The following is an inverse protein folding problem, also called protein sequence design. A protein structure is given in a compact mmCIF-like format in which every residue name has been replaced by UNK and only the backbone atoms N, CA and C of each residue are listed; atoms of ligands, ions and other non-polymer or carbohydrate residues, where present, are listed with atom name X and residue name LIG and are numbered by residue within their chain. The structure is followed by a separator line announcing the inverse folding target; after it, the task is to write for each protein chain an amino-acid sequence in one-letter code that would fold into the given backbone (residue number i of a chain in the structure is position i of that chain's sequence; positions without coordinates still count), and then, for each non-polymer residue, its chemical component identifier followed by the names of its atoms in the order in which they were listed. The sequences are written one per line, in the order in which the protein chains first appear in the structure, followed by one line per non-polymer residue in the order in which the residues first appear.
data_IF_764829114694
#
_entry.id   IF_764829114694
#
_cell.length_a   1.000
_cell.length_b   1.000
_cell.length_c   1.000
_cell.angle_alpha   90.00
_cell.angle_beta   90.00
_cell.angle_gamma   90.00
#
_symmetry.space_group_name_H-M   'P 1'
#
loop_
_entity.id
_entity.type
_entity.pdbx_description
1 polymer ?
#
# COMPACT_ATOMS: atom_id res chain seq x y z
N UNK A 1 -33.40 28.77 31.83
CA UNK A 1 -32.58 27.13 31.31
C UNK A 1 -33.29 27.04 30.15
N UNK A 2 -32.83 28.41 29.03
CA UNK A 2 -31.67 27.84 28.10
C UNK A 2 -31.44 26.04 27.77
N UNK A 3 -31.52 25.24 26.96
CA UNK A 3 -32.31 25.72 25.57
C UNK A 3 -32.09 24.31 24.57
N UNK A 4 -33.04 24.16 24.19
CA UNK A 4 -33.13 22.86 23.17
C UNK A 4 -32.49 23.44 21.88
N UNK A 5 -31.70 23.53 20.92
CA UNK A 5 -31.20 23.76 19.47
C UNK A 5 -29.75 23.25 19.58
N UNK A 6 -29.70 22.45 18.21
CA UNK A 6 -28.51 22.02 17.91
C UNK A 6 -27.99 20.53 17.15
N UNK A 7 -29.33 20.21 17.48
CA UNK A 7 -28.79 18.43 16.27
C UNK A 7 -29.26 19.13 14.99
N UNK A 8 -27.96 19.57 13.85
CA UNK A 8 -28.68 19.46 12.48
C UNK A 8 -27.72 20.03 11.76
N UNK A 9 -26.30 20.29 12.12
CA UNK A 9 -24.92 21.14 11.55
C UNK A 9 -23.78 20.49 11.31
N UNK A 10 -23.90 18.99 11.47
CA UNK A 10 -22.54 18.20 11.17
C UNK A 10 -22.22 17.46 9.74
N UNK A 11 -23.60 17.10 9.10
CA UNK A 11 -23.46 16.08 8.10
C UNK A 11 -23.60 16.98 6.72
N UNK A 12 -23.23 18.35 6.62
CA UNK A 12 -23.78 19.09 5.41
C UNK A 12 -21.92 19.74 5.18
N UNK A 13 -20.78 19.31 5.78
CA UNK A 13 -19.58 19.62 5.61
C UNK A 13 -19.03 18.06 4.75
N UNK A 14 -19.26 17.23 5.21
CA UNK A 14 -18.55 16.05 4.08
C UNK A 14 -19.02 15.76 3.34
N UNK A 15 -20.25 15.95 3.08
CA UNK A 15 -20.76 16.18 1.10
C UNK A 15 -20.79 17.08 -0.07
N UNK A 16 -19.96 18.15 0.54
CA UNK A 16 -19.69 18.67 0.00
C UNK A 16 -18.27 18.65 -0.91
N UNK A 17 -17.46 17.82 -0.62
CA UNK A 17 -16.26 17.33 -0.85
C UNK A 17 -16.49 16.11 -1.74
N UNK A 18 -17.22 15.24 -1.43
CA UNK A 18 -17.85 14.30 -2.39
C UNK A 18 -18.64 14.47 -3.67
N UNK A 19 -18.77 15.97 -3.61
CA UNK A 19 -19.42 16.24 -5.31
C UNK A 19 -18.50 17.11 -6.56
N UNK A 20 -17.28 16.88 -6.31
CA UNK A 20 -16.18 17.53 -7.55
C UNK A 20 -15.13 16.20 -7.59
N UNK A 21 -15.17 14.52 -7.14
CA UNK A 21 -14.38 13.38 -7.23
C UNK A 21 -15.70 12.82 -8.28
N UNK A 22 -15.08 12.59 -9.29
CA UNK A 22 -15.80 11.72 -10.24
C UNK A 22 -16.55 10.51 -9.51
N UNK A 23 -17.58 9.83 -10.44
CA UNK A 23 -17.98 8.12 -10.46
C UNK A 23 -16.87 7.45 -10.01
N UNK A 24 -15.62 7.23 -10.16
CA UNK A 24 -14.52 6.28 -10.04
C UNK A 24 -14.25 5.95 -8.35
N UNK A 25 -14.49 6.60 -7.33
CA UNK A 25 -13.67 6.27 -5.77
C UNK A 25 -14.52 5.77 -5.60
N UNK A 26 -15.60 5.44 -6.09
CA UNK A 26 -16.97 5.04 -5.12
C UNK A 26 -16.94 3.12 -5.68
N UNK A 27 -15.95 2.81 -6.85
CA UNK A 27 -15.82 1.20 -7.32
C UNK A 27 -14.72 0.62 -6.60
N UNK A 28 -14.17 1.06 -5.89
CA UNK A 28 -12.57 0.37 -5.01
C UNK A 28 -13.29 0.12 -3.67
N UNK A 29 -13.80 -1.07 -3.39
CA UNK A 29 -14.26 -1.82 -2.48
C UNK A 29 -13.37 -1.47 -0.94
N UNK A 30 -13.24 -0.31 -0.60
CA UNK A 30 -12.57 0.65 0.73
C UNK A 30 -13.18 0.08 2.14
N UNK A 31 -14.34 -0.78 2.20
CA UNK A 31 -15.17 -0.70 3.32
C UNK A 31 -14.79 -1.21 4.48
N UNK A 32 -13.85 -1.89 4.65
CA UNK A 32 -13.34 -2.74 5.67
C UNK A 32 -11.61 -2.20 6.40
N UNK A 33 -10.84 -1.52 5.34
CA UNK A 33 -9.49 -1.32 6.22
C UNK A 33 -9.64 0.04 6.98
N UNK A 34 -10.98 1.40 6.59
CA UNK A 34 -11.07 2.14 7.54
C UNK A 34 -11.01 1.76 9.20
N UNK A 35 -11.37 0.62 9.62
CA UNK A 35 -11.26 0.61 11.20
C UNK A 35 -10.39 0.98 11.79
N UNK A 36 -8.95 0.76 11.54
CA UNK A 36 -7.73 1.21 12.51
C UNK A 36 -7.75 2.24 12.57
N UNK A 37 -7.77 2.57 14.04
CA UNK A 37 -7.88 3.80 14.99
C UNK A 37 -6.12 4.59 14.48
N UNK A 38 -6.01 5.60 13.79
CA UNK A 38 -5.05 6.27 13.80
C UNK A 38 -4.64 6.77 15.08
N UNK A 39 -3.38 6.32 15.60
CA UNK A 39 -2.60 7.40 16.72
C UNK A 39 -1.31 7.46 16.11
N UNK A 40 -0.42 7.98 15.59
CA UNK A 40 0.37 9.50 16.28
C UNK A 40 1.47 9.82 15.32
N UNK A 41 1.49 10.84 15.96
CA UNK A 41 2.80 12.15 15.23
C UNK A 41 4.23 11.33 14.69
N UNK A 42 4.81 11.65 13.62
CA UNK A 42 6.19 11.18 13.56
C UNK A 42 7.09 12.59 13.07
N UNK A 43 8.35 13.17 13.78
CA UNK A 43 9.00 13.78 13.65
C UNK A 43 10.18 12.63 12.74
N UNK A 44 10.43 13.33 11.23
CA UNK A 44 11.48 13.00 10.44
C UNK A 44 13.09 12.94 10.92
N UNK A 45 13.63 11.61 10.86
CA UNK A 45 14.80 12.22 10.67
C UNK A 45 15.79 10.86 10.41
N UNK A 46 17.02 11.57 9.27
CA UNK A 46 17.85 10.61 8.82
C UNK A 46 18.37 8.95 9.55
N UNK A 47 18.22 8.36 8.79
CA UNK A 47 18.90 7.03 8.52
C UNK A 47 20.15 7.29 8.46
N UNK A 48 21.04 6.56 9.58
CA UNK A 48 22.55 6.30 9.96
C UNK A 48 22.76 6.12 10.74
N UNK A 49 22.59 4.60 11.16
CA UNK A 49 23.59 3.92 12.40
C UNK A 49 22.46 3.85 13.57
N UNK A 50 21.67 2.79 13.55
CA UNK A 50 20.96 2.60 14.83
C UNK A 50 21.22 0.62 14.73
N UNK A 51 22.06 -0.14 14.56
CA UNK A 51 21.92 -1.37 15.47
C UNK A 51 22.28 -1.07 16.79
N UNK A 52 21.49 -2.02 17.45
CA UNK A 52 21.65 -2.25 18.96
C UNK A 52 20.36 -1.82 19.44
N UNK A 53 19.62 -2.95 20.18
CA UNK A 53 18.40 -2.88 21.62
C UNK A 53 17.07 -2.54 21.52
N UNK A 54 16.51 -3.08 20.84
CA UNK A 54 15.25 -3.77 22.06
C UNK A 54 15.04 -5.18 22.00
N UNK A 55 16.02 -6.22 21.95
CA UNK A 55 15.39 -7.42 21.72
C UNK A 55 14.79 -7.60 23.68
N UNK A 56 13.57 -7.37 22.55
CA UNK A 56 12.21 -7.98 24.15
C UNK A 56 12.65 -9.59 23.87
N UNK A 57 12.96 -10.34 25.05
CA UNK A 57 13.20 -11.87 25.38
C UNK A 57 11.62 -12.23 24.71
N UNK A 58 12.25 -13.15 23.44
CA UNK A 58 10.70 -13.60 22.92
C UNK A 58 10.65 -14.75 23.87
N UNK A 59 9.10 -14.38 24.41
CA UNK A 59 8.57 -15.33 25.32
C UNK A 59 9.10 -16.85 24.91
N UNK A 60 9.47 -17.63 26.02
CA UNK A 60 9.90 -19.09 25.88
C UNK A 60 8.42 -19.95 25.47
N UNK A 61 7.67 -19.33 25.37
CA UNK A 61 6.23 -19.93 24.10
C UNK A 61 7.28 -20.33 22.76
N UNK A 62 7.05 -22.04 23.00
CA UNK A 62 7.42 -21.94 21.75
C UNK A 62 7.04 -21.87 20.75
N UNK A 63 7.98 -21.02 19.73
CA UNK A 63 8.03 -21.14 18.62
C UNK A 63 7.84 -21.89 17.64
N UNK A 64 6.83 -22.10 16.79
CA UNK A 64 6.47 -23.71 15.82
C UNK A 64 6.78 -23.08 14.39
N UNK A 65 6.83 -23.88 13.75
CA UNK A 65 6.85 -23.89 11.74
C UNK A 65 5.53 -24.49 11.82
N UNK A 66 4.32 -24.11 11.16
CA UNK A 66 3.71 -24.67 10.22
C UNK A 66 3.55 -24.46 9.06
N UNK A 67 3.22 -25.39 8.19
CA UNK A 67 3.30 -25.65 6.62
C UNK A 67 1.92 -25.45 6.32
N UNK A 68 1.22 -25.00 5.44
CA UNK A 68 -0.02 -24.64 4.96
C UNK A 68 0.11 -25.26 2.90
N UNK A 69 -0.28 -25.84 2.88
CA UNK A 69 -0.80 -25.72 1.04
C UNK A 69 -1.47 -24.59 0.37
N UNK A 70 -1.07 -23.49 -0.03
CA UNK A 70 -1.44 -22.67 -1.47
C UNK A 70 -2.78 -23.39 -1.70
N UNK A 71 -3.86 -22.46 -1.36
CA UNK A 71 -4.82 -22.96 -2.43
C UNK A 71 -5.34 -22.16 -3.95
N UNK A 72 -4.12 -21.70 -4.20
CA UNK A 72 -3.92 -21.86 -5.71
C UNK A 72 -4.65 -20.60 -6.01
N UNK A 73 -5.25 -19.72 -4.98
CA UNK A 73 -5.62 -18.11 -5.57
C UNK A 73 -4.37 -17.80 -6.21
N UNK A 74 -5.07 -16.97 -7.02
CA UNK A 74 -4.13 -15.45 -7.41
C UNK A 74 -4.25 -14.06 -6.93
N UNK A 75 -4.91 -14.43 -5.70
CA UNK A 75 -4.54 -13.58 -4.88
C UNK A 75 -3.90 -13.58 -3.41
N UNK A 76 -3.23 -12.97 -3.13
CA UNK A 76 -2.52 -12.88 -1.92
C UNK A 76 -2.68 -12.20 -0.97
N UNK A 77 -3.45 -12.25 0.39
CA UNK A 77 -4.25 -11.44 1.18
C UNK A 77 -3.65 -11.55 2.50
N UNK A 78 -2.78 -10.83 3.44
CA UNK A 78 -1.75 -10.68 4.71
C UNK A 78 -3.07 -9.84 5.39
N UNK A 79 -3.94 -10.65 6.38
CA UNK A 79 -4.83 -9.71 7.14
C UNK A 79 -4.22 -10.55 8.37
N UNK A 80 -2.71 -10.91 8.57
CA UNK A 80 -1.96 -10.68 9.96
C UNK A 80 -0.74 -10.17 10.31
N UNK A 81 -0.57 -9.80 11.00
CA UNK A 81 1.12 -8.69 11.83
C UNK A 81 1.90 -9.96 10.76
N UNK A 82 3.12 -9.76 9.62
CA UNK A 82 3.64 -10.55 9.52
C UNK A 82 4.70 -9.91 8.55
N UNK A 83 6.16 -10.41 8.44
CA UNK A 83 6.90 -10.17 7.39
C UNK A 83 6.71 -11.26 6.54
N UNK A 84 6.59 -11.10 5.06
CA UNK A 84 5.97 -11.80 4.20
C UNK A 84 7.34 -11.96 3.27
N UNK A 85 8.23 -13.08 2.95
CA UNK A 85 8.74 -13.53 1.94
C UNK A 85 8.52 -14.31 1.05
N UNK A 86 8.06 -14.11 -0.49
CA UNK A 86 7.70 -14.66 -1.19
C UNK A 86 8.40 -14.56 -2.46
N UNK A 87 8.42 -15.91 -3.17
CA UNK A 87 9.16 -16.42 -4.17
C UNK A 87 8.23 -17.20 -5.06
N UNK A 88 8.43 -16.60 -6.64
CA UNK A 88 7.67 -17.33 -7.45
C UNK A 88 8.10 -18.53 -7.95
N UNK A 89 7.11 -19.60 -7.92
CA UNK A 89 7.72 -21.10 -7.85
C UNK A 89 7.02 -22.13 -8.53
N UNK A 90 7.31 -22.94 -9.59
CA UNK A 90 6.46 -23.79 -10.41
C UNK A 90 6.23 -24.87 -9.04
N UNK A 91 5.22 -25.17 -9.27
CA UNK A 91 4.38 -26.42 -8.48
C UNK A 91 3.59 -26.18 -7.36
N UNK A 92 2.82 -26.71 -6.33
CA UNK A 92 1.84 -26.54 -5.61
C UNK A 92 2.35 -25.51 -4.47
N UNK A 93 1.87 -24.62 -5.01
CA UNK A 93 1.92 -23.36 -3.39
C UNK A 93 1.98 -23.65 -2.39
N UNK A 94 3.53 -23.25 -1.63
CA UNK A 94 3.23 -23.54 0.02
C UNK A 94 3.28 -22.15 0.44
N UNK A 95 3.21 -22.01 2.24
CA UNK A 95 2.95 -20.95 2.79
C UNK A 95 3.63 -21.66 4.30
N UNK A 96 4.97 -21.27 4.76
CA UNK A 96 5.77 -21.41 6.09
C UNK A 96 5.64 -20.65 6.68
N UNK A 97 4.51 -20.87 7.94
CA UNK A 97 4.50 -19.50 9.24
C UNK A 97 5.73 -19.91 9.93
N UNK A 98 6.44 -19.00 10.34
CA UNK A 98 7.06 -19.26 11.70
C UNK A 98 6.61 -18.07 12.71
N UNK A 99 6.52 -18.45 14.18
CA UNK A 99 6.42 -17.51 15.41
C UNK A 99 5.56 -18.52 16.14
N UNK A 100 5.14 -17.88 17.90
CA UNK A 100 4.57 -18.34 18.94
C UNK A 100 3.31 -19.16 18.64
N UNK A 101 3.30 -20.77 18.87
CA UNK A 101 2.62 -21.65 18.60
C UNK A 101 1.04 -21.22 18.98
N UNK A 102 0.63 -20.08 20.25
CA UNK A 102 -0.62 -19.67 19.85
C UNK A 102 -0.94 -18.63 18.70
N UNK A 103 -0.12 -18.27 18.49
CA UNK A 103 -0.23 -17.32 17.19
C UNK A 103 -0.78 -18.08 15.94
N UNK A 104 0.28 -18.54 15.69
CA UNK A 104 0.43 -19.47 14.84
C UNK A 104 -0.42 -20.85 13.91
N UNK A 105 -0.84 -21.29 15.52
CA UNK A 105 -2.33 -22.25 15.34
C UNK A 105 -3.93 -21.38 15.12
N UNK A 106 -3.55 -20.18 15.46
CA UNK A 106 -4.30 -19.30 15.00
C UNK A 106 -4.97 -19.07 13.39
N UNK A 107 -3.97 -18.95 12.91
CA UNK A 107 -3.77 -18.86 11.24
C UNK A 107 -4.84 -19.47 10.64
N UNK A 108 -5.65 -19.05 9.56
CA UNK A 108 -6.65 -19.88 8.66
C UNK A 108 -5.88 -19.40 7.23
N UNK A 109 -6.16 -20.09 6.23
CA UNK A 109 -5.75 -19.35 5.01
C UNK A 109 -7.29 -20.36 4.33
N UNK A 110 -7.83 -19.21 3.47
CA UNK A 110 -9.04 -19.03 2.77
C UNK A 110 -9.49 -17.98 1.91
N UNK A 111 -9.30 -18.55 0.70
CA UNK A 111 -9.73 -17.77 -0.70
C UNK A 111 -7.72 -16.90 -1.11
N UNK A 112 -7.05 -16.90 -0.54
CA UNK A 112 -5.78 -16.55 -0.70
C UNK A 112 -5.82 -15.62 0.50
N UNK A 113 -6.87 -15.42 1.11
CA UNK A 113 -6.84 -14.28 2.60
C UNK A 113 -5.73 -15.51 3.95
N UNK A 114 -4.57 -14.72 4.41
CA UNK A 114 -4.49 -15.31 5.53
C UNK A 114 -5.06 -14.58 6.97
N UNK A 115 -5.82 -15.08 7.90
CA UNK A 115 -5.80 -14.83 8.67
C UNK A 115 -6.04 -14.99 10.33
N UNK A 116 -6.41 -14.42 11.30
CA UNK A 116 -6.59 -14.68 12.40
C UNK A 116 -8.54 -15.10 13.08
N UNK A 117 -8.15 -16.54 13.16
CA UNK A 117 -9.28 -17.10 13.32
C UNK A 117 -10.41 -16.27 14.37
N UNK A 118 -9.27 -15.49 15.35
CA UNK A 118 -9.67 -14.51 16.23
C UNK A 118 -8.91 -13.27 17.04
N UNK A 119 -9.17 -12.62 17.36
CA UNK A 119 -8.40 -11.43 17.98
C UNK A 119 -7.14 -11.51 18.67
N UNK A 120 -5.95 -11.28 19.18
CA UNK A 120 -4.99 -11.88 20.13
C UNK A 120 -4.87 -10.87 20.38
N UNK A 121 -4.44 -10.67 21.62
CA UNK A 121 -4.03 -9.47 22.72
C UNK A 121 -2.19 -10.16 22.26
N UNK A 122 -1.60 -11.17 21.66
CA UNK A 122 -0.36 -10.92 21.23
C UNK A 122 0.33 -10.24 20.10
N UNK A 123 0.83 -8.96 20.51
CA UNK A 123 0.69 -8.29 19.00
C UNK A 123 2.45 -9.23 18.27
N UNK A 124 2.99 -10.43 18.27
CA UNK A 124 3.95 -11.24 18.14
C UNK A 124 3.52 -10.91 15.98
N UNK A 125 4.87 -11.00 15.72
CA UNK A 125 4.88 -10.53 13.83
C UNK A 125 5.29 -11.99 13.27
N UNK A 126 4.54 -12.80 13.03
CA UNK A 126 4.85 -13.76 12.22
C UNK A 126 5.58 -13.94 11.09
N UNK A 127 6.78 -14.42 10.83
CA UNK A 127 7.35 -14.78 9.64
C UNK A 127 6.73 -15.64 8.88
N UNK A 128 6.15 -15.56 7.28
CA UNK A 128 5.77 -16.44 6.24
C UNK A 128 6.87 -16.09 5.26
N UNK A 129 6.67 -17.35 4.54
CA UNK A 129 7.56 -17.59 3.50
C UNK A 129 6.42 -18.34 2.93
N UNK A 130 6.37 -17.51 1.67
CA UNK A 130 5.69 -18.58 0.62
C UNK A 130 6.09 -18.13 -1.06
N UNK A 131 5.55 -19.34 -1.44
CA UNK A 131 6.28 -19.82 -2.85
C UNK A 131 4.77 -19.93 -3.17
N UNK A 132 4.29 -19.39 -4.67
CA UNK A 132 3.38 -20.03 -5.20
C UNK A 132 3.48 -19.55 -6.68
N UNK A 133 2.79 -20.02 -8.03
CA UNK A 133 3.36 -19.60 -9.43
C UNK A 133 2.59 -18.84 -10.48
N UNK A 134 1.38 -18.49 -9.83
CA UNK A 134 0.74 -17.66 -10.19
C UNK A 134 -0.42 -16.65 -9.55
N UNK A 135 0.81 -15.92 -8.17
CA UNK A 135 -0.30 -14.65 -7.46
C UNK A 135 -0.02 -13.62 -8.35
N UNK A 136 -0.99 -12.58 -8.86
CA UNK A 136 -0.61 -11.53 -9.66
C UNK A 136 -0.91 -10.49 -8.52
N UNK A 137 -1.69 -10.82 -7.46
CA UNK A 137 -2.40 -9.18 -6.53
C UNK A 137 -2.02 -9.90 -5.36
N UNK A 138 -1.04 -8.36 -4.38
CA UNK A 138 -1.12 -9.07 -3.07
C UNK A 138 -1.46 -7.78 -2.26
N UNK A 139 -1.68 -7.89 -0.99
CA UNK A 139 -2.70 -7.02 -0.15
C UNK A 139 -1.88 -7.52 1.20
N UNK A 140 -1.40 -6.53 1.55
CA UNK A 140 -0.72 -6.15 2.83
C UNK A 140 -1.14 -4.65 3.47
N UNK A 141 -1.25 -4.58 5.01
CA UNK A 141 -1.13 -3.90 5.86
C UNK A 141 -1.31 -3.68 7.03
N UNK A 142 -1.20 -2.39 8.11
CA UNK A 142 -0.37 -2.14 9.04
C UNK A 142 0.38 -1.93 9.14
N UNK A 143 1.45 -2.23 9.77
CA UNK A 143 3.04 -2.19 10.20
C UNK A 143 3.99 -3.38 9.83
N UNK A 144 3.44 -4.06 8.08
CA UNK A 144 4.00 -5.25 8.00
C UNK A 144 4.62 -5.11 6.78
N UNK A 145 5.73 -5.91 6.44
CA UNK A 145 6.68 -6.31 5.40
C UNK A 145 6.48 -7.28 4.21
N UNK A 146 6.32 -6.94 3.27
CA UNK A 146 6.12 -7.47 1.77
C UNK A 146 7.51 -7.78 0.97
N UNK A 147 7.83 -8.38 1.11
CA UNK A 147 9.44 -9.23 -0.22
C UNK A 147 9.03 -9.98 -1.48
N UNK A 148 8.84 -9.57 -2.20
CA UNK A 148 8.61 -10.22 -3.47
C UNK A 148 9.90 -10.17 -4.44
N UNK A 149 10.35 -11.78 -4.64
CA UNK A 149 11.31 -12.12 -5.25
C UNK A 149 10.99 -12.89 -6.30
N UNK A 150 12.20 -12.70 -7.35
CA UNK A 150 12.43 -13.74 -8.80
C UNK A 150 11.06 -13.67 -9.47
N UNK A 151 10.07 -12.43 -9.30
CA UNK A 151 8.83 -12.06 -10.23
C UNK A 151 8.54 -12.74 -11.65
N UNK A 152 8.19 -13.03 -12.44
CA UNK A 152 7.82 -13.07 -13.77
C UNK A 152 6.30 -13.39 -13.98
N UNK A 153 5.44 -12.37 -14.18
CA UNK A 153 4.61 -12.98 -15.15
C UNK A 153 3.88 -11.57 -15.96
N UNK A 154 2.83 -11.31 -16.48
CA UNK A 154 2.44 -10.30 -17.25
C UNK A 154 1.84 -9.18 -16.47
N UNK A 155 1.23 -9.46 -15.27
CA UNK A 155 0.97 -7.75 -14.19
C UNK A 155 0.88 -8.29 -12.89
N UNK A 156 1.34 -7.33 -12.46
CA UNK A 156 1.68 -7.37 -10.51
C UNK A 156 0.65 -6.10 -10.30
N UNK A 157 -0.36 -6.76 -9.03
CA UNK A 157 -0.76 -5.54 -8.64
C UNK A 157 -0.08 -5.77 -6.82
N UNK A 158 -0.02 -5.11 -6.35
CA UNK A 158 0.31 -4.70 -4.78
C UNK A 158 -1.11 -3.30 -4.37
N UNK A 159 -1.44 -3.92 -3.16
CA UNK A 159 -1.90 -3.06 -2.27
C UNK A 159 -2.00 -2.89 -1.12
N UNK A 160 -1.00 -1.64 -0.57
CA UNK A 160 -0.42 -1.59 0.65
C UNK A 160 -0.86 0.03 1.44
N UNK A 161 -1.08 -0.79 2.87
CA UNK A 161 -2.03 0.28 3.73
C UNK A 161 -1.10 0.50 5.20
N UNK A 162 -1.37 1.46 5.76
CA UNK A 162 -0.24 1.98 7.26
C UNK A 162 0.91 2.01 6.77
N UNK A 163 1.75 1.76 7.73
CA UNK A 163 3.29 1.75 7.62
C UNK A 163 4.26 0.90 7.21
N UNK A 164 3.19 0.09 6.03
CA UNK A 164 4.07 -1.61 4.93
C UNK A 164 5.30 -0.84 4.48
N UNK A 165 6.19 -2.01 4.85
CA UNK A 165 7.47 -1.91 3.59
C UNK A 165 7.29 -2.57 2.47
N UNK A 166 6.86 -2.56 1.06
CA UNK A 166 6.92 -3.40 -0.22
C UNK A 166 8.13 -3.18 -0.73
N UNK A 167 9.15 -4.79 -0.99
CA UNK A 167 10.08 -4.80 -1.44
C UNK A 167 9.77 -5.61 -3.27
N UNK A 168 9.92 -5.05 -4.33
CA UNK A 168 9.85 -5.95 -4.97
C UNK A 168 11.04 -6.17 -6.55
N UNK A 169 11.52 -7.62 -6.85
CA UNK A 169 12.12 -8.02 -7.61
C UNK A 169 11.81 -9.05 -8.54
N UNK A 170 12.47 -8.85 -10.15
CA UNK A 170 11.86 -9.32 -10.97
C UNK A 170 11.48 -8.66 -12.45
N UNK A 171 10.30 -9.33 -13.08
CA UNK A 171 9.67 -8.68 -14.46
C UNK A 171 8.51 -8.41 -14.10
N UNK A 172 7.74 -7.34 -14.62
CA UNK A 172 6.25 -7.66 -14.92
C UNK A 172 6.21 -6.61 -16.08
N UNK A 173 5.12 -7.05 -17.15
CA UNK A 173 5.04 -5.68 -18.10
C UNK A 173 3.97 -5.04 -17.70
N UNK A 174 2.97 -4.93 -17.20
CA UNK A 174 1.72 -3.86 -16.37
C UNK A 174 1.85 -4.03 -14.79
N UNK A 175 2.38 -3.34 -13.99
CA UNK A 175 2.38 -2.91 -12.41
C UNK A 175 1.33 -1.88 -12.09
N UNK A 176 0.56 -2.14 -11.26
CA UNK A 176 -0.52 -1.20 -10.36
C UNK A 176 -0.17 -1.25 -9.15
N UNK A 177 0.38 -0.23 -8.59
CA UNK A 177 0.27 0.09 -7.07
C UNK A 177 -0.83 0.84 -6.31
N UNK A 178 -1.15 0.38 -5.66
CA UNK A 178 -2.17 1.12 -4.50
C UNK A 178 -1.63 1.53 -3.52
N UNK A 179 -0.76 2.81 -2.15
CA UNK A 179 -0.42 2.83 -1.65
C UNK A 179 -1.10 3.59 -0.77
N UNK A 180 -1.64 3.19 0.60
CA UNK A 180 -2.13 4.69 1.01
C UNK A 180 -1.73 4.63 2.89
N UNK A 181 -0.98 6.06 3.52
CA UNK A 181 -0.70 5.28 4.93
C UNK A 181 0.75 6.19 4.28
N UNK A 182 1.74 5.74 5.42
CA UNK A 182 3.06 6.31 5.31
C UNK A 182 4.14 5.13 4.87
N UNK A 183 3.91 4.50 4.40
CA UNK A 183 4.32 2.93 3.46
C UNK A 183 5.39 3.41 2.71
N UNK A 184 5.96 2.60 2.11
CA UNK A 184 6.82 2.60 1.59
C UNK A 184 7.21 1.02 0.20
N UNK A 185 7.05 1.63 -0.95
CA UNK A 185 7.06 0.65 -2.03
C UNK A 185 8.65 0.75 -2.76
N UNK A 186 9.32 -0.13 -2.86
CA UNK A 186 10.44 -0.13 -3.41
C UNK A 186 10.47 -1.35 -4.87
N UNK A 187 10.62 -1.17 -5.71
CA UNK A 187 10.14 -1.92 -7.46
C UNK A 187 11.71 -1.10 -8.09
N UNK A 188 12.57 -0.68 -7.21
CA UNK A 188 14.02 -0.53 -7.98
C UNK A 188 14.32 -1.91 -8.78
N UNK A 189 14.34 -3.13 -8.25
CA UNK A 189 14.84 -4.46 -8.39
C UNK A 189 13.34 -5.27 -10.01
N UNK A 190 12.82 -4.28 -10.49
CA UNK A 190 11.48 -4.73 -10.94
C UNK A 190 11.78 -4.06 -12.04
N UNK A 191 12.06 -4.99 -13.54
CA UNK A 191 11.83 -4.09 -14.45
C UNK A 191 9.97 -4.51 -15.37
N UNK A 192 9.77 -3.21 -15.52
CA UNK A 192 8.23 -3.06 -16.20
C UNK A 192 8.64 -2.04 -17.12
N UNK A 193 7.31 -2.09 -17.88
CA UNK A 193 6.90 -1.59 -19.03
C UNK A 193 5.98 -0.47 -18.84
N UNK A 194 4.93 -0.41 -18.22
CA UNK A 194 3.77 0.41 -18.23
C UNK A 194 3.59 0.26 -16.56
N UNK A 195 2.79 1.63 -16.15
CA UNK A 195 2.66 1.71 -14.26
C UNK A 195 1.34 2.34 -14.42
N UNK A 196 0.78 1.90 -13.77
CA UNK A 196 -0.19 2.30 -12.75
C UNK A 196 -0.32 2.68 -11.30
N UNK A 197 0.01 3.92 -10.82
CA UNK A 197 0.24 4.21 -9.52
C UNK A 197 -0.57 4.84 -8.57
N UNK A 198 -1.27 4.76 -7.42
CA UNK A 198 -1.80 5.71 -7.10
C UNK A 198 -1.44 5.11 -5.30
N UNK A 199 -0.98 6.46 -4.92
CA UNK A 199 -0.52 7.21 -3.30
C UNK A 199 -0.81 8.20 -2.84
N UNK A 200 -1.48 7.97 -1.62
CA UNK A 200 -2.01 8.62 -0.82
C UNK A 200 -1.25 9.28 0.90
N UNK A 201 -1.67 10.07 1.48
CA UNK A 201 -1.26 10.33 2.80
C UNK A 201 0.67 10.50 2.64
N UNK A 202 1.19 9.89 3.02
CA UNK A 202 3.06 10.40 3.19
C UNK A 202 3.87 9.44 2.08
N UNK A 203 2.87 8.55 1.75
CA UNK A 203 3.99 7.09 1.19
C UNK A 203 5.03 7.51 0.13
N UNK A 204 5.98 6.99 0.28
CA UNK A 204 6.75 6.92 -1.11
C UNK A 204 6.91 5.79 -2.35
N UNK A 205 6.73 5.42 -3.16
CA UNK A 205 7.05 4.57 -3.82
C UNK A 205 8.20 4.70 -5.18
N UNK A 206 9.11 4.19 -5.08
CA UNK A 206 10.24 4.30 -6.15
C UNK A 206 9.83 2.91 -7.47
N UNK A 207 10.24 3.37 -8.44
CA UNK A 207 9.98 2.18 -9.84
C UNK A 207 10.58 2.87 -11.18
N UNK A 208 10.59 2.27 -12.27
CA UNK A 208 11.59 2.38 -13.49
C UNK A 208 10.32 2.04 -14.57
N UNK A 209 9.68 2.58 -14.79
CA UNK A 209 8.64 2.11 -16.00
C UNK A 209 9.27 2.40 -17.56
N UNK A 210 9.17 1.66 -18.56
CA UNK A 210 10.05 2.18 -19.29
C UNK A 210 9.05 2.48 -20.81
N UNK A 211 7.97 2.62 -21.57
CA UNK A 211 6.86 2.57 -21.45
C UNK A 211 5.86 3.71 -21.68
N UNK A 212 5.34 3.14 -20.30
CA UNK A 212 4.33 4.31 -19.62
C UNK A 212 4.06 4.09 -18.46
N UNK A 213 3.42 5.73 -17.54
CA UNK A 213 3.24 5.54 -16.31
C UNK A 213 1.83 6.52 -16.51
N UNK A 214 1.01 5.92 -15.13
CA UNK A 214 0.17 6.53 -14.77
C UNK A 214 0.04 7.14 -13.24
N UNK A 215 0.27 8.32 -12.83
CA UNK A 215 0.71 8.55 -11.25
C UNK A 215 -0.26 9.30 -10.82
N UNK A 216 -1.09 9.15 -9.81
CA UNK A 216 -1.66 9.81 -8.72
C UNK A 216 -1.55 9.72 -7.44
N UNK A 217 -0.98 10.67 -7.24
CA UNK A 217 0.00 11.49 -6.35
C UNK A 217 -1.29 12.12 -5.11
N UNK A 218 -1.48 12.30 -3.65
CA UNK A 218 -1.95 12.96 -3.20
C UNK A 218 -1.74 13.18 -1.61
N UNK A 219 -1.98 14.34 -1.18
CA UNK A 219 -1.07 14.42 0.08
C UNK A 219 -0.09 15.21 0.30
N UNK A 220 0.76 14.43 1.01
CA UNK A 220 2.21 14.60 0.78
C UNK A 220 3.30 13.23 0.10
N UNK A 221 2.99 12.55 -0.43
CA UNK A 221 3.10 11.25 -1.21
C UNK A 221 4.22 11.95 -2.08
N UNK A 222 5.43 11.08 -2.14
CA UNK A 222 6.34 11.30 -2.97
C UNK A 222 6.62 10.08 -3.83
N UNK A 223 6.56 10.14 -5.82
CA UNK A 223 6.59 9.00 -6.41
C UNK A 223 8.13 9.30 -6.87
N UNK A 224 8.60 8.63 -6.60
CA UNK A 224 10.16 8.82 -7.74
C UNK A 224 10.33 7.64 -9.10
N UNK A 225 10.16 8.13 -9.68
CA UNK A 225 10.90 7.32 -11.16
C UNK A 225 12.37 7.30 -11.51
N UNK A 226 13.00 6.45 -11.49
CA UNK A 226 14.11 5.59 -12.17
C UNK A 226 14.58 5.88 -13.33
N UNK A 227 13.75 5.95 -14.48
CA UNK A 227 13.55 6.10 -15.91
C UNK A 227 12.23 6.88 -16.14
N UNK A 228 12.93 7.72 -17.82
CA UNK A 228 11.76 8.01 -18.23
C UNK A 228 11.37 7.91 -18.88
N UNK A 229 9.74 7.10 -18.72
CA UNK A 229 8.93 6.79 -20.08
C UNK A 229 8.22 7.21 -20.69
N UNK A 230 8.01 6.45 -21.93
CA UNK A 230 7.56 7.11 -23.42
C UNK A 230 6.00 8.51 -23.02
N UNK A 231 5.16 7.85 -22.69
CA UNK A 231 4.16 8.27 -21.87
C UNK A 231 4.04 9.10 -20.40
N UNK A 232 3.99 9.53 -19.91
CA UNK A 232 3.58 10.32 -18.50
C UNK A 232 2.72 10.97 -18.14
N UNK A 233 1.59 10.54 -17.64
CA UNK A 233 0.48 11.45 -17.12
C UNK A 233 0.38 11.45 -15.20
N UNK A 234 0.29 12.24 -15.11
CA UNK A 234 0.30 12.34 -13.37
C UNK A 234 -0.71 13.85 -12.78
N UNK A 235 -1.81 12.77 -12.15
CA UNK A 235 -2.34 14.35 -11.07
C UNK A 235 -1.20 14.11 -9.82
N UNK A 236 -1.46 15.27 -9.37
CA UNK A 236 -0.72 15.48 -8.23
C UNK A 236 -1.75 16.77 -7.69
N UNK A 237 -2.09 16.24 -6.13
CA UNK A 237 -2.92 16.97 -5.10
C UNK A 237 -1.95 17.48 -3.92
N UNK A 238 -2.57 18.31 -3.47
CA UNK A 238 -1.43 18.55 -2.02
C UNK A 238 -0.38 19.27 -2.12
N UNK A 239 0.45 18.72 -1.07
CA UNK A 239 2.00 18.68 -0.98
C UNK A 239 2.51 17.34 -1.90
N UNK A 240 2.14 16.61 -2.22
CA UNK A 240 2.49 15.29 -2.95
C UNK A 240 3.66 16.01 -4.11
N UNK A 241 4.70 14.65 -4.59
CA UNK A 241 5.85 15.72 -5.82
C UNK A 241 6.48 14.07 -5.95
N UNK A 242 6.24 14.61 -7.77
CA UNK A 242 6.88 13.45 -8.62
C UNK A 242 8.05 13.68 -9.28
N UNK A 243 9.17 12.53 -8.86
CA UNK A 243 10.25 13.14 -9.17
C UNK A 243 10.94 12.02 -10.19
N UNK A 244 12.13 12.54 -11.00
CA UNK A 244 13.06 11.65 -11.35
C UNK A 244 14.36 11.16 -10.74
N UNK A 245 15.05 10.79 -11.13
CA UNK A 245 16.08 10.21 -10.70
C UNK A 245 17.40 11.15 -10.90
N UNK A 246 17.55 11.73 -11.90
CA UNK A 246 18.14 12.33 -12.20
C UNK A 246 17.66 14.65 -12.19
N UNK A 247 17.17 14.05 -10.61
CA UNK A 247 16.59 15.53 -9.85
C UNK A 247 15.30 15.94 -10.89
N UNK A 248 15.28 15.80 -11.98
CA UNK A 248 14.26 16.55 -12.74
C UNK A 248 12.34 16.19 -11.78
N UNK A 249 11.83 17.60 -11.72
CA UNK A 249 10.25 17.15 -11.19
C UNK A 249 9.66 17.06 -12.66
N UNK A 250 8.76 15.48 -12.73
CA UNK A 250 7.47 16.09 -13.78
C UNK A 250 6.50 17.12 -13.51
N UNK A 251 6.45 17.38 -14.69
CA UNK A 251 5.34 18.90 -14.38
C UNK A 251 4.05 18.48 -14.51
N UNK A 252 3.53 18.37 -13.22
CA UNK A 252 2.16 18.26 -12.68
C UNK A 252 1.19 18.96 -11.82
N UNK A 253 2.66 20.11 -11.47
CA UNK A 253 1.84 21.54 -10.14
C UNK A 253 0.25 21.70 -10.78
N UNK A 254 -1.11 21.40 -10.49
CA UNK A 254 -2.23 22.33 -11.29
C UNK A 254 -1.84 24.01 -11.56
N UNK A 255 -2.70 24.38 -12.74
CA UNK A 255 -2.08 25.67 -12.82
C UNK A 255 -3.93 25.24 -12.12
N UNK A 256 -4.59 26.58 -11.13
CA UNK A 256 -5.61 26.17 -10.91
C UNK A 256 -6.26 27.03 -12.12
N UNK A 257 -7.42 26.36 -12.81
CA UNK A 257 -8.47 26.84 -13.81
C UNK A 257 -9.36 28.27 -13.07
N UNK A 258 -8.70 29.72 -13.49
CA UNK A 258 -9.09 30.88 -13.69
C UNK A 258 -10.52 30.51 -13.95
N UNK A 259 -11.72 30.67 -13.50
CA UNK A 259 -13.03 30.54 -14.07
C UNK A 259 -13.09 32.10 -14.54
N UNK A 260 -13.36 32.16 -15.69
CA UNK A 260 -13.88 33.61 -16.18
C UNK A 260 -15.17 34.52 -15.55
N UNK A 261 -14.87 34.82 -14.48
CA UNK A 261 -16.02 35.60 -14.05
C UNK A 261 -16.83 36.33 -14.80
N UNK A 262 -17.93 36.14 -15.44
CA UNK A 262 -18.62 36.47 -16.29
C UNK A 262 -19.36 37.78 -15.07
N UNK A 263 -18.97 38.99 -15.83
CA UNK A 263 -19.23 40.26 -15.55
C UNK A 263 -20.72 40.22 -15.80
N UNK A 264 -21.52 41.41 -15.31
CA UNK A 264 -23.33 41.48 -15.64
C UNK A 264 -23.23 42.54 -16.60
N UNK A 265 -23.80 41.84 -17.27
CA UNK A 265 -24.21 42.68 -18.32
C UNK A 265 -25.65 43.93 -17.70
N UNK A 266 -25.03 45.21 -17.75
CA UNK A 266 -25.87 46.42 -17.52
C UNK A 266 -26.97 46.51 -18.97
N UNK A 267 -28.48 46.44 -18.74
CA UNK A 267 -28.96 47.22 -19.99
C UNK A 267 -29.77 48.43 -19.46
#
# INVERSE_FOLDING_TARGET
MIAVAGFLAGVVALAGAAALGGPDLASRNWEWFVDWHDRDDHPRREWRDRDLRQDRPANEAGEITRELTWDGSTKAEFGIPASVEFTQAAGPGKVTIHGPKEVVDLVRLTNGRLSLERPTANQARLRVVMTAPAVTRFEVGGDDRLEIRDYKQDRLEVVASGSSDVVVSGQAREVDIELSGSGEADLTGLVNDDADVDISGSAEVTLAPKESASLEVSGSATARLLTRPKRLETDVAGAGSVIFDDGGKAAGAGTPAKTPTRGPQET
#
